data_IF_059899995763
#
_entry.id   IF_059899995763
#
_cell.length_a   1.000
_cell.length_b   1.000
_cell.length_c   1.000
_cell.angle_alpha   90.00
_cell.angle_beta   90.00
_cell.angle_gamma   90.00
#
_symmetry.space_group_name_H-M   'P 1'
#
loop_
_entity.id
_entity.type
_entity.pdbx_description
1 polymer ?
#
# COMPACT_ATOMS: atom_id res chain seq x y z
N UNK A 1 6.26 1.26 20.80
CA UNK A 1 5.72 1.19 19.64
C UNK A 1 4.83 -0.09 20.79
N UNK A 2 5.70 -1.22 21.34
CA UNK A 2 4.63 -2.40 21.85
C UNK A 2 3.86 -1.35 22.85
N UNK A 3 4.06 -0.49 23.95
CA UNK A 3 3.18 -0.26 24.83
C UNK A 3 2.10 0.48 24.51
N UNK A 4 2.07 1.08 22.92
CA UNK A 4 0.99 1.71 22.36
C UNK A 4 0.02 0.89 21.83
N UNK A 5 0.02 -0.45 21.13
CA UNK A 5 -0.29 -1.44 20.59
C UNK A 5 -1.32 -2.39 22.07
N UNK A 6 -0.16 -2.16 23.05
CA UNK A 6 -0.77 -2.96 24.20
C UNK A 6 -1.94 -1.88 25.21
N UNK A 7 -2.01 -0.72 24.33
CA UNK A 7 -3.03 0.04 25.36
C UNK A 7 -2.28 0.80 27.12
N UNK A 8 -1.03 0.54 26.86
CA UNK A 8 -0.47 0.88 28.19
C UNK A 8 -0.33 2.19 28.12
N UNK A 9 -0.52 3.23 27.04
CA UNK A 9 -0.24 4.20 26.87
C UNK A 9 -1.43 5.06 27.01
N UNK A 10 -1.76 6.57 27.95
CA UNK A 10 -2.91 7.41 27.68
C UNK A 10 -2.82 7.99 26.98
N UNK A 11 -4.10 8.39 26.37
CA UNK A 11 -4.96 8.60 24.96
C UNK A 11 -3.87 10.08 24.53
N UNK A 12 -3.56 11.09 25.61
CA UNK A 12 -2.98 12.06 25.95
C UNK A 12 -1.70 11.92 25.34
N UNK A 13 -1.05 11.35 25.96
CA UNK A 13 0.56 10.62 25.62
C UNK A 13 0.39 10.23 24.50
N UNK A 14 -0.32 9.27 23.69
CA UNK A 14 -0.86 8.57 22.42
C UNK A 14 -0.58 9.74 21.22
N UNK A 15 -0.79 11.00 21.56
CA UNK A 15 -1.59 11.95 20.40
C UNK A 15 -0.44 12.76 20.70
N UNK A 16 0.52 13.08 21.78
CA UNK A 16 1.33 13.76 21.91
C UNK A 16 2.54 13.14 21.16
N UNK A 17 2.73 11.66 21.05
CA UNK A 17 3.79 10.84 20.76
C UNK A 17 3.85 10.89 19.30
N UNK A 18 2.28 10.92 18.47
CA UNK A 18 2.35 10.85 17.43
C UNK A 18 2.97 11.79 16.57
N UNK A 19 2.54 13.12 17.11
CA UNK A 19 2.35 14.27 16.51
C UNK A 19 3.98 15.27 17.06
N UNK A 20 5.03 14.43 18.20
CA UNK A 20 6.32 14.75 18.09
C UNK A 20 7.16 14.02 17.07
N UNK A 21 6.52 12.92 17.15
CA UNK A 21 7.23 12.20 15.72
C UNK A 21 7.00 12.21 14.43
N UNK A 22 5.72 12.65 14.42
CA UNK A 22 5.39 13.37 12.92
C UNK A 22 6.35 14.43 12.58
N UNK A 23 6.68 15.48 13.69
CA UNK A 23 7.26 16.79 13.42
C UNK A 23 8.97 16.39 13.37
N UNK A 24 9.28 15.02 14.20
CA UNK A 24 10.71 14.88 14.52
C UNK A 24 11.28 14.12 12.82
N UNK A 25 10.51 13.77 12.46
CA UNK A 25 10.20 12.44 10.99
C UNK A 25 10.90 11.42 12.12
N UNK A 26 10.39 10.25 10.95
CA UNK A 26 11.18 8.82 11.91
C UNK A 26 12.36 8.25 11.33
N UNK A 27 13.41 7.99 11.59
CA UNK A 27 14.77 7.54 11.15
C UNK A 27 14.26 5.72 10.25
N UNK A 28 15.25 5.32 9.94
CA UNK A 28 15.09 4.32 9.16
C UNK A 28 15.12 2.77 10.33
N UNK A 29 16.02 3.15 11.52
CA UNK A 29 15.69 1.98 12.63
C UNK A 29 14.47 2.15 13.74
N UNK A 30 14.03 3.60 13.60
CA UNK A 30 13.10 3.23 14.54
C UNK A 30 11.91 3.19 13.68
N UNK A 31 12.04 3.18 11.87
CA UNK A 31 10.69 2.45 11.71
C UNK A 31 10.43 0.94 11.46
N UNK A 32 12.20 0.70 11.48
CA UNK A 32 12.52 -0.75 11.33
C UNK A 32 11.60 -1.63 12.71
N UNK A 33 12.04 -1.00 14.13
CA UNK A 33 11.86 -1.04 15.43
C UNK A 33 10.64 -1.17 15.38
N UNK A 34 10.15 0.09 15.02
CA UNK A 34 7.81 -0.25 14.96
C UNK A 34 7.56 -1.29 14.33
N UNK A 35 8.08 -1.48 13.55
CA UNK A 35 7.77 -2.27 12.33
C UNK A 35 7.74 -4.00 13.07
N UNK A 36 9.11 -4.48 13.58
CA UNK A 36 9.23 -5.40 13.99
C UNK A 36 8.15 -5.48 15.58
N UNK A 37 8.16 -4.19 16.54
CA UNK A 37 6.88 -4.70 17.15
C UNK A 37 5.66 -4.73 16.64
N UNK A 38 5.27 -4.45 16.30
CA UNK A 38 4.30 -4.82 15.35
C UNK A 38 4.06 -5.97 15.11
N UNK A 39 5.10 -6.67 13.75
CA UNK A 39 4.86 -8.03 13.46
C UNK A 39 5.27 -9.16 14.35
N UNK A 40 5.75 -8.59 15.82
CA UNK A 40 5.75 -9.81 17.02
C UNK A 40 4.57 -9.65 17.43
N UNK A 41 3.12 -9.05 17.30
CA UNK A 41 2.46 -8.96 17.78
C UNK A 41 0.74 -9.80 16.71
N UNK A 42 1.55 -9.79 15.96
CA UNK A 42 0.88 -10.44 14.28
C UNK A 42 0.48 -12.44 15.23
N UNK A 43 -0.65 -12.44 15.15
CA UNK A 43 -0.86 -14.06 14.96
C UNK A 43 -1.31 -14.69 13.43
N UNK A 44 -0.45 -13.82 12.62
CA UNK A 44 -0.89 -14.47 11.17
C UNK A 44 -0.07 -15.69 10.98
N UNK A 45 -0.87 -16.43 10.24
CA UNK A 45 -0.47 -17.89 9.75
C UNK A 45 0.72 -18.06 8.74
N UNK A 46 1.48 -18.98 8.54
CA UNK A 46 2.66 -19.07 7.54
C UNK A 46 1.70 -19.71 6.18
N UNK A 47 1.34 -18.36 5.93
CA UNK A 47 1.02 -18.54 4.04
C UNK A 47 1.56 -18.15 3.29
N UNK A 48 2.02 -18.76 2.24
CA UNK A 48 2.89 -17.85 0.88
C UNK A 48 2.19 -17.15 0.28
N UNK A 49 3.14 -15.83 0.39
CA UNK A 49 2.32 -14.78 -0.66
C UNK A 49 3.75 -13.90 -1.09
N UNK A 50 4.06 -13.64 -2.75
CA UNK A 50 5.12 -13.37 -3.39
C UNK A 50 4.87 -11.59 -3.18
N UNK A 51 3.52 -11.52 -3.51
CA UNK A 51 3.86 -9.75 -3.17
C UNK A 51 2.80 -9.24 -1.86
N UNK A 52 3.45 -8.36 -1.01
CA UNK A 52 2.80 -7.84 -0.06
C UNK A 52 2.33 -6.07 -0.73
N UNK A 53 0.62 -5.90 -0.81
CA UNK A 53 0.54 -4.63 -1.76
C UNK A 53 -0.21 -3.54 -0.53
N UNK A 54 0.35 -2.79 0.41
CA UNK A 54 -0.57 -1.76 0.83
C UNK A 54 -1.30 -1.41 0.49
N UNK A 55 -2.60 -0.61 0.22
CA UNK A 55 -2.81 0.52 -0.18
C UNK A 55 -4.23 1.31 1.12
N UNK A 56 -3.44 2.38 0.86
CA UNK A 56 -3.92 3.48 2.10
C UNK A 56 -4.26 4.65 1.80
N UNK A 57 -3.59 5.39 0.58
CA UNK A 57 -4.22 6.66 0.30
C UNK A 57 -5.28 7.09 -0.25
N UNK A 58 -5.62 6.11 -1.48
CA UNK A 58 -6.72 6.11 -2.25
C UNK A 58 -6.63 7.00 -3.37
N UNK A 59 -7.60 6.83 -4.49
CA UNK A 59 -6.94 7.70 -5.73
C UNK A 59 -8.09 9.22 -5.61
N UNK A 60 -7.64 10.37 -6.16
CA UNK A 60 -8.03 11.62 -6.24
C UNK A 60 -7.78 12.12 -8.30
N UNK A 61 -7.33 11.71 -8.61
CA UNK A 61 -6.95 12.35 -9.86
C UNK A 61 -7.30 11.39 -11.12
N UNK A 62 -7.30 10.33 -10.87
CA UNK A 62 -7.08 9.12 -11.90
C UNK A 62 -7.91 8.13 -11.29
N UNK A 63 -8.28 6.91 -11.61
CA UNK A 63 -8.66 5.73 -11.47
C UNK A 63 -7.87 4.75 -10.72
N UNK A 64 -8.08 3.85 -9.83
CA UNK A 64 -6.92 2.77 -9.09
C UNK A 64 -6.86 1.92 -10.16
N UNK A 65 -5.95 1.89 -11.53
CA UNK A 65 -5.62 1.34 -12.16
C UNK A 65 -4.54 0.52 -12.14
N UNK A 66 -3.84 0.38 -10.50
CA UNK A 66 -2.70 -0.45 -9.84
C UNK A 66 -3.98 -2.13 -9.42
N UNK A 67 -5.27 -1.56 -9.33
CA UNK A 67 -6.27 -2.85 -8.91
C UNK A 67 -6.48 -3.78 -10.08
N UNK A 68 -6.24 -3.05 -11.55
CA UNK A 68 -5.79 -4.13 -12.37
C UNK A 68 -4.84 -4.97 -12.65
N UNK A 69 -3.70 -4.02 -12.30
CA UNK A 69 -2.18 -4.18 -12.59
C UNK A 69 -2.32 -6.13 -11.06
N UNK A 70 -2.76 -5.79 -10.19
CA UNK A 70 -3.13 -6.65 -9.30
C UNK A 70 -3.70 -7.85 -10.05
N UNK A 71 -4.85 -7.50 -10.64
CA UNK A 71 -5.53 -8.83 -11.19
C UNK A 71 -5.03 -9.41 -11.95
N UNK A 72 -3.88 -8.91 -12.95
CA UNK A 72 -3.61 -9.21 -14.19
C UNK A 72 -2.51 -9.81 -13.17
N UNK A 73 -1.61 -9.54 -12.60
CA UNK A 73 -0.08 -10.54 -12.13
C UNK A 73 -0.75 -11.58 -11.14
N UNK A 74 -1.79 -11.84 -10.62
CA UNK A 74 -2.44 -12.79 -9.94
C UNK A 74 -3.22 -13.58 -11.01
N UNK A 75 -3.65 -13.12 -11.99
CA UNK A 75 -4.25 -13.92 -13.16
C UNK A 75 -3.24 -14.94 -13.46
N UNK A 76 -1.44 -14.73 -13.59
CA UNK A 76 -0.88 -14.96 -13.96
C UNK A 76 0.07 -15.99 -13.14
N UNK A 77 -0.57 -16.31 -12.26
CA UNK A 77 -0.26 -16.82 -10.86
C UNK A 77 0.56 -16.12 -9.74
N UNK A 78 0.72 -15.50 -9.91
CA UNK A 78 1.70 -14.00 -8.93
C UNK A 78 0.53 -14.07 -7.74
N UNK A 79 0.94 -14.89 -6.26
CA UNK A 79 -0.09 -15.01 -5.15
C UNK A 79 0.42 -13.31 -4.06
N UNK A 80 -0.91 -12.36 -3.87
CA UNK A 80 -0.87 -11.28 -3.74
C UNK A 80 -2.12 -11.14 -2.48
N UNK A 81 -1.02 -10.59 -1.37
CA UNK A 81 -1.82 -9.89 0.02
C UNK A 81 -1.72 -8.55 -0.46
N UNK A 82 -2.82 -7.66 -0.37
CA UNK A 82 -3.36 -6.58 -0.54
C UNK A 82 -4.06 -6.35 0.71
N UNK A 83 -3.58 -4.86 1.49
CA UNK A 83 -4.50 -4.59 2.65
C UNK A 83 -4.72 -2.95 2.68
N UNK A 84 -5.45 -2.85 3.31
CA UNK A 84 -5.22 -1.02 3.64
C UNK A 84 -6.49 -0.87 4.95
N UNK A 85 -6.43 0.50 5.12
CA UNK A 85 -7.11 0.79 6.27
C UNK A 85 -8.27 1.95 6.52
N UNK A 86 -8.70 1.53 4.96
CA UNK A 86 -10.86 2.15 5.19
C UNK A 86 -10.11 3.84 4.43
N UNK A 87 -11.51 4.28 4.24
CA UNK A 87 -11.51 5.63 3.74
C UNK A 87 -11.26 7.30 5.02
N UNK A 88 -10.29 7.49 5.05
CA UNK A 88 -9.89 8.45 6.03
C UNK A 88 -9.91 9.92 4.97
N UNK A 89 -9.78 10.38 3.73
CA UNK A 89 -9.57 11.77 2.92
C UNK A 89 -10.82 12.04 2.32
N UNK A 90 -11.90 12.64 2.27
CA UNK A 90 -12.85 13.05 1.62
C UNK A 90 -12.33 13.60 0.44
N UNK A 91 -13.15 12.74 -1.04
CA UNK A 91 -12.87 12.97 -2.50
C UNK A 91 -11.88 12.01 -2.95
N UNK A 92 -11.58 10.98 -2.41
CA UNK A 92 -10.61 9.92 -3.05
C UNK A 92 -11.31 8.83 -2.89
N UNK A 93 -11.00 7.77 -3.82
CA UNK A 93 -11.79 6.86 -4.11
C UNK A 93 -10.51 5.62 -3.64
N UNK A 94 -10.96 4.69 -2.61
CA UNK A 94 -10.44 3.94 -2.18
C UNK A 94 -10.45 2.08 -2.72
N UNK A 95 -9.62 1.49 -2.08
CA UNK A 95 -9.30 0.13 -3.16
C UNK A 95 -10.79 -0.26 -2.33
N UNK A 96 -11.36 -0.38 -1.14
CA UNK A 96 -12.59 -0.85 -0.65
C UNK A 96 -13.86 -1.00 -1.57
N UNK A 97 -14.39 0.26 -1.87
CA UNK A 97 -15.14 0.84 -2.74
C UNK A 97 -15.58 0.06 -4.31
N UNK A 98 -14.41 -0.38 -4.64
CA UNK A 98 -14.08 -1.46 -5.64
C UNK A 98 -14.01 -2.83 -5.61
N UNK A 99 -13.77 -3.58 -4.36
CA UNK A 99 -13.41 -4.74 -4.06
C UNK A 99 -14.70 -5.67 -5.21
N UNK A 100 -16.41 -5.23 -5.03
CA UNK A 100 -17.02 -6.27 -5.52
C UNK A 100 -16.99 -6.24 -6.55
N UNK A 101 -16.94 -4.61 -7.75
CA UNK A 101 -17.28 -4.60 -8.82
C UNK A 101 -16.21 -4.97 -9.39
N UNK A 102 -14.99 -5.29 -9.35
CA UNK A 102 -13.49 -6.01 -9.52
C UNK A 102 -13.53 -7.65 -9.37
N UNK A 103 -14.24 -7.95 -8.53
CA UNK A 103 -14.48 -9.73 -8.47
C UNK A 103 -13.20 -9.97 -7.24
N UNK A 104 -12.75 -8.97 -6.76
CA UNK A 104 -11.72 -8.94 -5.62
C UNK A 104 -11.61 -9.07 -4.12
N UNK A 105 -11.62 -10.59 -3.94
CA UNK A 105 -12.09 -11.06 -2.53
C UNK A 105 -11.48 -10.18 -1.46
N UNK A 106 -12.82 -10.00 -1.07
CA UNK A 106 -12.34 -9.26 0.69
C UNK A 106 -12.59 -9.93 1.81
N UNK A 107 -11.33 -10.12 2.73
CA UNK A 107 -11.55 -10.94 3.87
C UNK A 107 -11.06 -10.79 5.27
N UNK A 108 -12.05 -11.03 6.39
CA UNK A 108 -12.07 -10.71 7.20
C UNK A 108 -11.15 -11.15 8.52
N UNK A 109 -10.76 -12.28 8.13
CA UNK A 109 -9.80 -13.37 8.80
C UNK A 109 -8.62 -13.67 7.95
N UNK A 110 -8.35 -14.70 8.52
CA UNK A 110 -6.66 -15.44 7.91
C UNK A 110 -7.57 -16.35 7.36
N UNK A 111 -8.22 -17.36 8.00
CA UNK A 111 -8.95 -18.22 7.21
C UNK A 111 -9.68 -18.11 5.74
N UNK A 112 -10.30 -17.11 5.57
CA UNK A 112 -10.68 -16.22 4.67
C UNK A 112 -10.08 -15.98 3.44
N UNK A 113 -8.77 -15.11 3.80
CA UNK A 113 -7.16 -15.04 2.85
C UNK A 113 -6.40 -15.87 2.21
N UNK A 114 -6.50 -17.11 3.61
CA UNK A 114 -6.02 -18.37 2.47
C UNK A 114 -6.62 -19.06 1.85
N UNK A 115 -7.90 -18.87 1.61
CA UNK A 115 -9.27 -19.53 0.42
C UNK A 115 -8.72 -18.59 -0.38
N UNK A 116 -9.16 -17.27 -0.44
CA UNK A 116 -8.73 -16.61 -1.26
C UNK A 116 -7.86 -16.59 -2.29
N UNK A 117 -6.69 -16.73 -1.37
CA UNK A 117 -4.99 -16.89 -2.51
C UNK A 117 -4.86 -17.94 -3.10
N UNK A 118 -5.94 -19.18 -2.06
CA UNK A 118 -5.88 -20.78 -2.91
C UNK A 118 -6.62 -20.51 -4.37
N UNK A 119 -7.99 -19.97 -4.43
CA UNK A 119 -8.93 -19.67 -5.49
C UNK A 119 -8.20 -18.88 -6.45
N UNK A 120 -8.09 -17.49 -5.73
CA UNK A 120 -7.56 -16.74 -6.81
C UNK A 120 -6.35 -15.86 -7.05
N UNK A 121 -5.58 -16.16 -6.54
CA UNK A 121 -4.09 -15.97 -6.01
C UNK A 121 -3.60 -14.17 -5.55
N UNK A 122 -5.12 -13.60 -5.39
CA UNK A 122 -5.40 -12.39 -5.08
C UNK A 122 -6.37 -12.36 -3.58
N UNK A 123 -5.83 -11.73 -2.51
CA UNK A 123 -6.90 -11.17 -1.26
C UNK A 123 -6.80 -9.81 -0.52
N UNK A 124 -7.56 -9.69 -0.48
CA UNK A 124 -7.76 -8.22 0.48
C UNK A 124 -8.32 -8.12 1.53
N UNK A 125 -7.47 -7.71 2.94
CA UNK A 125 -8.25 -7.44 3.93
C UNK A 125 -7.78 -5.76 4.78
N UNK A 126 -8.97 -5.69 5.15
CA UNK A 126 -8.93 -4.94 5.99
C UNK A 126 -8.05 -4.56 7.19
N UNK A 127 -7.32 -3.65 7.55
CA UNK A 127 -6.16 -3.81 8.55
C UNK A 127 -6.39 -3.78 10.21
N UNK A 128 -7.99 -3.37 10.23
CA UNK A 128 -8.44 -3.42 11.49
C UNK A 128 -9.09 -5.17 11.85
N UNK A 129 -9.15 -5.91 11.14
CA UNK A 129 -9.81 -7.21 10.85
C UNK A 129 -8.63 -8.03 11.80
N UNK A 130 -7.05 -7.51 11.79
CA UNK A 130 -5.94 -8.35 12.01
C UNK A 130 -4.87 -7.63 12.60
N UNK A 131 -5.19 -6.20 12.88
CA UNK A 131 -4.64 -5.20 13.73
C UNK A 131 -5.11 -4.23 14.04
N UNK A 132 -6.51 -4.34 15.02
CA UNK A 132 -7.13 -2.84 15.47
C UNK A 132 -6.92 -2.30 15.94
N UNK A 133 -5.12 -2.12 16.47
CA UNK A 133 -5.11 -1.18 17.61
C UNK A 133 -4.60 0.04 16.40
N UNK A 134 -3.55 -0.82 15.30
CA UNK A 134 -3.34 -0.10 14.28
C UNK A 134 -4.40 0.98 14.09
N UNK A 135 -5.51 0.30 13.44
CA UNK A 135 -6.38 1.06 12.99
C UNK A 135 -6.63 2.29 13.73
N UNK A 136 -7.24 1.88 14.90
CA UNK A 136 -7.14 2.92 15.71
C UNK A 136 -6.42 4.29 16.01
N UNK A 137 -5.03 4.12 15.30
CA UNK A 137 -3.82 5.53 15.61
C UNK A 137 -4.01 5.71 14.21
N UNK A 138 -4.74 4.69 13.05
CA UNK A 138 -4.70 5.62 12.00
C UNK A 138 -6.36 6.40 11.89
N UNK A 139 -7.17 6.15 12.49
CA UNK A 139 -8.50 6.78 12.81
C UNK A 139 -8.48 7.92 13.61
N UNK A 140 -7.32 8.46 14.58
CA UNK A 140 -7.35 9.37 15.04
C UNK A 140 -6.96 10.68 14.27
N UNK A 141 -6.32 9.85 12.90
CA UNK A 141 -6.43 11.71 11.66
C UNK A 141 -7.60 12.60 12.09
N UNK A 142 -9.12 12.06 12.59
CA UNK A 142 -9.92 13.04 12.61
C UNK A 142 -9.71 13.83 13.88
N UNK A 143 -9.19 13.22 14.93
CA UNK A 143 -9.54 13.70 15.84
C UNK A 143 -8.22 14.87 16.08
N UNK A 144 -6.41 14.57 15.40
CA UNK A 144 -5.71 15.30 15.58
C UNK A 144 -5.60 16.32 14.24
N UNK A 145 -6.51 16.19 13.28
CA UNK A 145 -6.53 17.10 11.77
C UNK A 145 -4.98 16.61 11.06
N UNK A 146 -4.86 15.55 11.74
CA UNK A 146 -3.15 15.78 10.55
C UNK A 146 -3.01 14.06 10.39
N UNK A 147 -2.39 13.29 9.62
CA UNK A 147 -1.80 12.24 9.22
C UNK A 147 -0.62 12.28 10.28
N UNK A 148 -0.55 10.62 11.05
CA UNK A 148 0.60 10.33 11.63
C UNK A 148 1.48 10.00 10.92
N UNK A 149 2.56 9.15 11.97
CA UNK A 149 3.64 8.26 11.04
C UNK A 149 2.56 7.03 10.72
N UNK A 150 2.00 6.46 11.64
CA UNK A 150 1.26 5.12 11.48
C UNK A 150 0.77 5.50 10.05
N UNK A 151 0.20 6.47 9.01
CA UNK A 151 -0.05 5.89 7.64
C UNK A 151 1.05 5.47 7.08
N UNK A 152 2.66 6.03 7.37
CA UNK A 152 3.57 5.54 6.75
C UNK A 152 3.91 4.29 6.92
N UNK A 153 3.96 3.38 8.29
CA UNK A 153 4.25 2.35 8.75
C UNK A 153 3.25 1.64 8.77
N UNK A 154 2.10 1.80 8.39
CA UNK A 154 1.40 0.73 7.38
C UNK A 154 1.62 -0.12 6.53
N UNK A 155 2.49 0.66 5.44
CA UNK A 155 2.69 0.28 4.31
C UNK A 155 3.97 -0.63 4.42
N UNK A 156 4.57 -0.47 5.61
CA UNK A 156 5.78 -1.65 5.67
C UNK A 156 6.00 -3.08 6.39
N UNK A 157 4.87 -2.96 6.73
CA UNK A 157 4.07 -4.49 7.34
C UNK A 157 4.39 -5.63 7.21
N UNK A 158 4.19 -5.95 5.94
CA UNK A 158 4.80 -7.24 5.27
C UNK A 158 3.69 -8.50 6.08
N UNK A 159 2.68 -8.67 6.86
CA UNK A 159 1.95 -9.33 7.75
C UNK A 159 2.20 -10.59 7.22
N UNK A 160 2.40 -11.39 6.31
CA UNK A 160 2.07 -12.67 5.74
C UNK A 160 3.91 -12.88 5.42
N UNK A 161 4.85 -12.34 5.57
CA UNK A 161 5.94 -12.41 4.82
C UNK A 161 6.05 -12.29 3.37
N UNK A 162 5.43 -11.83 2.80
CA UNK A 162 5.73 -11.53 1.37
C UNK A 162 7.01 -11.64 0.79
N UNK A 163 7.17 -12.83 -0.08
CA UNK A 163 8.77 -12.39 -0.67
C UNK A 163 9.09 -11.20 -1.15
N UNK A 164 8.52 -10.75 -1.96
CA UNK A 164 8.52 -8.58 -1.90
C UNK A 164 7.76 -8.13 -1.35
N UNK A 165 7.88 -7.05 -0.60
CA UNK A 165 7.06 -5.66 -0.13
C UNK A 165 7.09 -4.87 -1.01
N UNK A 166 6.17 -4.04 -1.52
CA UNK A 166 5.75 -3.27 -2.65
C UNK A 166 5.45 -1.73 -1.80
N UNK A 167 5.81 -0.75 -1.53
CA UNK A 167 5.69 0.69 -0.66
C UNK A 167 5.49 1.88 -1.90
N UNK A 168 4.63 2.39 -1.39
CA UNK A 168 4.18 3.59 -2.20
C UNK A 168 4.28 5.26 -1.31
N UNK A 169 5.35 5.85 -0.94
CA UNK A 169 5.49 6.58 -0.18
C UNK A 169 5.85 8.04 -1.00
N UNK A 170 5.01 9.27 -0.85
CA UNK A 170 4.92 10.11 -1.40
C UNK A 170 5.33 11.19 -0.91
N UNK A 171 6.21 11.35 -0.11
CA UNK A 171 6.81 12.44 0.78
C UNK A 171 8.44 12.19 -0.16
N UNK A 172 8.87 13.33 -0.58
CA UNK A 172 10.43 13.22 -0.88
C UNK A 172 11.21 12.87 -0.37
N UNK A 173 12.20 11.94 0.12
CA UNK A 173 13.11 11.15 0.95
C UNK A 173 12.96 9.99 1.97
N UNK A 174 11.50 9.89 2.05
CA UNK A 174 11.18 9.55 2.73
C UNK A 174 10.85 7.74 2.00
N UNK A 175 11.07 7.93 0.78
CA UNK A 175 11.66 6.30 -0.18
C UNK A 175 12.77 5.74 0.58
N UNK A 176 13.51 6.69 0.59
CA UNK A 176 15.29 5.79 0.72
C UNK A 176 14.91 4.98 2.35
N UNK A 177 14.10 5.72 3.60
CA UNK A 177 14.49 5.82 4.81
C UNK A 177 13.22 4.67 4.93
N UNK A 178 12.47 4.09 3.99
CA UNK A 178 11.93 2.97 3.72
C UNK A 178 12.34 2.06 3.17
N UNK A 179 13.06 2.22 1.96
CA UNK A 179 13.83 1.21 1.46
C UNK A 179 15.21 0.98 2.77
N UNK A 180 16.04 1.93 3.28
CA UNK A 180 16.72 0.99 4.74
C UNK A 180 16.08 0.14 5.71
N UNK A 181 15.07 1.04 6.00
CA UNK A 181 14.28 0.58 7.49
C UNK A 181 13.71 -1.17 6.60
N UNK A 182 13.24 -1.46 5.75
CA UNK A 182 12.88 -2.75 5.49
C UNK A 182 14.19 -3.62 4.84
N UNK A 183 15.78 -2.99 4.81
CA UNK A 183 16.97 -3.54 4.27
C UNK A 183 17.54 -3.98 6.25
N UNK A 184 17.29 -3.43 7.04
CA UNK A 184 17.25 -3.35 8.01
C UNK A 184 16.44 -4.58 9.01
N UNK A 185 14.98 -4.89 8.06
CA UNK A 185 14.26 -5.98 8.61
C UNK A 185 14.78 -7.38 8.07
N UNK A 186 15.64 -7.00 6.60
CA UNK A 186 15.90 -8.24 5.94
C UNK A 186 14.62 -8.03 5.16
N UNK A 187 13.56 -7.78 4.42
CA UNK A 187 12.86 -7.54 3.61
C UNK A 187 12.89 -7.35 2.25
N UNK A 188 12.94 -7.89 0.91
CA UNK A 188 13.04 -7.37 0.10
C UNK A 188 11.65 -5.97 -0.48
N UNK A 189 12.01 -5.67 -1.13
CA UNK A 189 11.09 -4.20 -1.20
C UNK A 189 11.62 -3.52 -2.32
N UNK A 190 10.39 -3.13 -2.82
CA UNK A 190 10.82 -2.08 -4.28
C UNK A 190 9.53 -0.55 -3.43
N UNK A 191 10.34 0.35 -3.49
CA UNK A 191 9.66 1.97 -3.05
C UNK A 191 9.17 2.99 -3.88
N UNK A 192 8.21 3.55 -4.59
CA UNK A 192 8.09 4.38 -5.08
C UNK A 192 7.13 5.26 -4.73
N UNK A 193 7.09 6.51 -5.49
CA UNK A 193 6.52 7.71 -5.02
C UNK A 193 5.27 7.19 -5.21
N UNK A 194 4.51 6.83 -6.24
CA UNK A 194 3.16 6.39 -6.79
C UNK A 194 2.08 7.32 -6.99
N UNK A 195 1.55 6.77 -7.77
CA UNK A 195 0.41 7.82 -8.74
C UNK A 195 -0.48 8.08 -7.04
N UNK A 196 -0.79 9.51 -6.63
CA UNK A 196 -1.72 9.75 -5.75
C UNK A 196 -1.42 8.88 -4.47
N UNK A 197 0.02 8.52 -3.81
CA UNK A 197 0.31 7.78 -2.89
C UNK A 197 -0.18 6.14 -2.64
N UNK A 198 -0.56 5.56 -4.34
CA UNK A 198 -1.13 4.28 -4.19
C UNK A 198 0.27 3.76 -5.05
N UNK A 199 0.47 2.24 -5.10
CA UNK A 199 1.75 1.54 -5.78
C UNK A 199 0.85 1.35 -7.24
N UNK A 200 1.21 2.85 -8.34
CA UNK A 200 0.76 3.00 -9.62
C UNK A 200 2.03 3.74 -10.49
N UNK A 201 2.62 3.49 -11.05
CA UNK A 201 3.28 3.96 -12.15
C UNK A 201 2.35 4.82 -13.15
N UNK A 202 2.83 6.00 -12.94
CA UNK A 202 2.08 7.17 -13.70
C UNK A 202 2.93 7.28 -15.30
N UNK A 203 2.24 6.96 -16.01
CA UNK A 203 3.21 7.09 -17.78
C UNK A 203 4.08 8.08 -18.00
N UNK A 204 2.97 9.45 -17.34
CA UNK A 204 3.38 10.60 -17.97
C UNK A 204 4.70 11.12 -17.21
N UNK A 205 5.19 10.86 -16.05
CA UNK A 205 6.32 10.78 -15.48
C UNK A 205 7.69 10.21 -15.36
N UNK A 206 8.95 10.31 -15.54
CA UNK A 206 9.97 9.78 -14.82
C UNK A 206 9.26 8.91 -13.31
N UNK A 207 10.05 7.65 -12.94
CA UNK A 207 9.35 7.35 -11.82
C UNK A 207 11.27 7.09 -11.10
N UNK A 208 11.16 7.13 -10.30
CA UNK A 208 12.26 6.48 -9.43
C UNK A 208 11.94 5.21 -8.28
N UNK A 209 12.45 4.33 -8.37
CA UNK A 209 12.33 3.66 -7.70
C UNK A 209 13.56 3.08 -6.60
N UNK A 210 13.17 2.66 -5.44
CA UNK A 210 14.24 2.64 -4.20
C UNK A 210 14.01 0.96 -4.02
N UNK A 211 15.07 0.35 -3.82
CA UNK A 211 14.78 -1.18 -3.61
C UNK A 211 15.79 -1.41 -2.86
N UNK A 212 15.34 -2.73 -1.68
CA UNK A 212 16.01 -4.10 -1.19
C UNK A 212 16.27 -5.26 -1.91
N UNK A 213 17.45 -6.03 -1.64
CA UNK A 213 17.09 -7.49 -2.26
C UNK A 213 17.97 -8.16 -2.00
N UNK A 214 17.93 -8.90 -1.11
CA UNK A 214 18.94 -9.99 0.01
C UNK A 214 19.73 -8.76 0.93
N UNK A 215 19.44 -8.10 1.25
CA UNK A 215 20.12 -7.13 2.28
C UNK A 215 21.01 -5.85 1.46
N UNK A 216 20.92 -5.85 0.12
CA UNK A 216 21.48 -4.90 -0.83
C UNK A 216 20.49 -3.77 -1.78
N UNK A 217 20.94 -2.45 -1.31
CA UNK A 217 19.92 -1.26 -1.23
C UNK A 217 20.35 -0.92 -3.38
N UNK A 218 19.43 -0.94 -3.45
CA UNK A 218 19.14 -0.25 -5.18
C UNK A 218 18.53 0.82 -5.35
N UNK A 219 18.93 1.38 -6.71
CA UNK A 219 17.99 2.58 -7.17
C UNK A 219 17.94 2.45 -8.37
N UNK A 220 16.46 2.71 -9.02
CA UNK A 220 16.14 3.01 -10.76
C UNK A 220 15.69 3.86 -11.01
N UNK A 221 16.20 4.53 -12.12
CA UNK A 221 15.20 5.65 -12.95
C UNK A 221 14.22 4.80 -13.73
N UNK A 222 13.18 5.17 -14.19
CA UNK A 222 12.07 4.65 -15.43
C UNK A 222 11.91 5.98 -15.78
N UNK A 223 12.36 6.38 -17.11
CA UNK A 223 12.21 7.33 -18.15
C UNK A 223 9.98 7.19 -18.35
N UNK A 224 9.39 8.91 -18.39
CA UNK A 224 7.98 8.21 -18.61
C UNK A 224 7.87 7.69 -20.14
N UNK A 225 6.76 6.73 -20.02
CA UNK A 225 6.78 5.98 -21.15
C UNK A 225 5.52 6.79 -22.32
N UNK A 226 4.69 7.47 -21.74
CA UNK A 226 4.26 8.91 -22.61
C UNK A 226 5.48 10.49 -22.81
N UNK A 227 5.63 10.50 -24.35
CA UNK A 227 6.18 12.02 -24.68
C UNK A 227 5.44 13.20 -24.14
N UNK A 228 3.83 13.04 -23.76
CA UNK A 228 2.85 13.97 -23.53
C UNK A 228 1.69 13.56 -22.25
N UNK A 229 1.31 14.87 -21.39
CA UNK A 229 0.69 14.63 -20.37
C UNK A 229 -0.66 14.01 -20.89
N UNK A 230 -1.58 12.91 -21.13
CA UNK A 230 -2.77 12.97 -20.60
C UNK A 230 -3.45 13.80 -19.83
N UNK A 231 -4.68 14.08 -20.23
CA UNK A 231 -5.81 15.14 -19.67
C UNK A 231 -6.53 14.50 -18.79
N UNK A 232 -6.04 14.54 -17.68
CA UNK A 232 -6.83 14.00 -16.57
C UNK A 232 -8.56 14.00 -16.56
N UNK A 233 -9.24 13.35 -16.15
CA UNK A 233 -10.51 12.75 -16.47
C UNK A 233 -11.59 13.79 -15.53
N UNK A 234 -12.52 14.59 -15.76
CA UNK A 234 -14.04 15.15 -15.64
C UNK A 234 -13.90 14.83 -14.20
N UNK A 235 -14.35 13.08 -14.23
CA UNK A 235 -15.15 12.29 -13.16
C UNK A 235 -14.23 11.07 -13.40
N UNK A 236 -14.16 10.60 -12.13
CA UNK A 236 -13.67 9.25 -11.90
C UNK A 236 -15.09 8.51 -11.58
N UNK A 237 -15.34 7.76 -12.77
CA UNK A 237 -16.42 6.39 -13.21
C UNK A 237 -16.22 5.62 -13.08
N UNK A 238 -16.42 4.58 -12.13
CA UNK A 238 -15.81 2.93 -11.89
C UNK A 238 -15.86 1.94 -12.76
N UNK A 239 -17.05 2.12 -13.51
CA UNK A 239 -17.47 1.38 -14.64
C UNK A 239 -16.57 1.76 -16.20
N UNK A 240 -15.44 2.53 -15.88
CA UNK A 240 -14.34 2.86 -16.89
C UNK A 240 -13.30 1.68 -16.73
N UNK A 241 -12.86 1.34 -15.68
CA UNK A 241 -12.42 0.03 -14.91
C UNK A 241 -12.69 -0.93 -15.54
N UNK A 242 -13.91 -1.58 -15.13
CA UNK A 242 -14.18 -2.34 -15.50
C UNK A 242 -14.86 -2.50 -17.36
N UNK A 243 -14.76 -1.73 -17.89
CA UNK A 243 -14.90 -1.20 -19.30
C UNK A 243 -13.24 -1.48 -19.87
N UNK A 244 -12.70 -0.89 -19.53
CA UNK A 244 -10.78 -1.34 -19.93
C UNK A 244 -10.71 -3.15 -19.29
N UNK A 245 -10.86 -3.59 -18.51
CA UNK A 245 -10.59 -4.83 -17.90
C UNK A 245 -11.34 -6.08 -19.09
N UNK A 246 -12.71 -5.43 -19.50
CA UNK A 246 -13.14 -6.20 -20.47
C UNK A 246 -12.67 -6.14 -21.68
N UNK A 247 -11.96 -5.09 -21.96
CA UNK A 247 -11.25 -4.97 -23.30
C UNK A 247 -12.46 -3.92 -24.30
N UNK A 248 -13.62 -4.03 -23.44
CA UNK A 248 -14.56 -2.76 -23.96
C UNK A 248 -14.38 -1.62 -24.58
N UNK A 249 -13.36 -0.89 -24.30
CA UNK A 249 -12.33 0.57 -24.06
C UNK A 249 -11.21 0.23 -24.31
N UNK A 250 -11.04 1.38 -25.58
CA UNK A 250 -9.22 1.87 -25.23
C UNK A 250 -9.01 3.06 -24.87
N UNK A 251 -8.20 2.62 -23.45
CA UNK A 251 -7.49 4.46 -23.37
C UNK A 251 -6.29 3.83 -23.02
N UNK A 252 -5.19 4.81 -23.70
CA UNK A 252 -3.52 4.46 -23.66
C UNK A 252 -3.21 4.92 -22.31
N UNK A 253 -3.82 6.26 -21.78
CA UNK A 253 -3.17 6.29 -20.06
C UNK A 253 -3.16 4.92 -19.00
N UNK A 254 -4.72 4.38 -18.69
CA UNK A 254 -4.92 2.98 -17.91
C UNK A 254 -3.85 1.97 -18.35
N UNK A 255 -3.88 2.06 -19.84
CA UNK A 255 -2.93 0.47 -20.23
C UNK A 255 -1.43 1.00 -20.17
N UNK A 256 -1.04 1.86 -20.45
CA UNK A 256 0.56 2.20 -19.97
C UNK A 256 0.79 2.41 -18.35
N UNK A 257 -0.13 2.95 -17.81
CA UNK A 257 -0.20 3.11 -15.93
C UNK A 257 -0.59 1.41 -15.37
N UNK A 258 -0.83 0.46 -15.95
CA UNK A 258 -1.34 -0.69 -15.89
C UNK A 258 -0.37 -1.55 -16.50
N UNK A 259 0.64 -1.42 -17.52
CA UNK A 259 1.67 -2.06 -18.18
C UNK A 259 3.07 -1.87 -16.86
N UNK A 260 3.09 -0.40 -16.89
CA UNK A 260 4.13 -0.03 -16.07
C UNK A 260 4.35 -0.72 -14.38
N UNK A 261 2.86 -0.88 -13.80
CA UNK A 261 2.88 -1.14 -13.00
C UNK A 261 3.00 -2.75 -12.37
N UNK A 262 2.48 -3.36 -13.47
CA UNK A 262 3.20 -5.18 -13.85
C UNK A 262 4.79 -5.23 -13.72
N UNK A 263 5.04 -4.47 -14.40
CA UNK A 263 6.87 -4.34 -14.99
C UNK A 263 7.73 -4.45 -13.71
#
# INVERSE_FOLDING_TARGET
MGMLLDGKVEDTQLGAFLMLLRHKEESAEELAGFTEAIRSRLSAPAIQVDLDWPSYAGKKRHLPWYLLAAKALAASGVRIFMHGGGAHTAGRMYTEQLLEQLDIPSCDDWQTVEAALAKHNLAYSYLGNWMPALQRMIDLRNTLGLRSPIHSLARILNPLGARCGLQSIFHPGYQAVHRDASGLLGDNVIVIKGDGGEIEINPDTTSHLYGSTGGVSWDEEWPALSAQRHVKPASLEPEHLLALWRGDVEDSYPQLALLATMA
#
